data_IF_158903583940
#
_entry.id   IF_158903583940
#
_cell.length_a   1.000
_cell.length_b   1.000
_cell.length_c   1.000
_cell.angle_alpha   90.00
_cell.angle_beta   90.00
_cell.angle_gamma   90.00
#
_symmetry.space_group_name_H-M   'P 1'
#
loop_
_entity.id
_entity.type
_entity.pdbx_description
1 polymer ?
#
# COMPACT_ATOMS: atom_id res chain seq x y z
N UNK A 1 3.17 -44.71 27.00
CA UNK A 1 3.12 -44.07 26.12
C UNK A 1 2.67 -43.36 25.69
N UNK A 2 2.94 -42.08 25.99
CA UNK A 2 1.83 -40.05 26.19
C UNK A 2 1.95 -39.48 24.63
N UNK A 3 1.14 -39.68 23.94
CA UNK A 3 1.68 -39.59 22.48
C UNK A 3 1.37 -36.89 22.62
N UNK A 4 1.94 -36.89 22.43
CA UNK A 4 2.40 -35.39 22.83
C UNK A 4 1.84 -34.96 21.42
N UNK A 5 0.01 -34.37 21.42
CA UNK A 5 -0.21 -33.89 20.26
C UNK A 5 -0.23 -32.37 20.28
N UNK A 6 0.92 -32.51 19.76
CA UNK A 6 1.32 -30.84 19.54
C UNK A 6 -0.31 -30.00 18.96
N UNK A 7 -0.45 -29.22 19.55
CA UNK A 7 -1.52 -28.56 19.15
C UNK A 7 -0.99 -27.69 17.86
N UNK A 8 -0.89 -28.30 17.06
CA UNK A 8 -0.74 -27.48 15.38
C UNK A 8 -1.93 -25.96 15.28
N UNK A 9 -1.61 -24.63 15.93
CA UNK A 9 -2.39 -23.56 15.33
C UNK A 9 -2.48 -23.60 14.20
N UNK A 10 -3.83 -23.90 14.08
CA UNK A 10 -4.35 -23.42 12.48
C UNK A 10 -3.76 -21.96 11.98
N UNK A 11 -3.57 -22.05 10.49
CA UNK A 11 -2.55 -20.89 10.08
C UNK A 11 -3.39 -20.03 10.57
N UNK A 12 -3.77 -18.14 10.97
CA UNK A 12 -3.69 -17.21 10.63
C UNK A 12 -4.58 -16.81 9.29
N UNK A 13 -5.67 -16.62 9.67
CA UNK A 13 -6.16 -16.19 8.11
C UNK A 13 -6.13 -15.08 7.57
N UNK A 14 -5.80 -15.34 6.20
CA UNK A 14 -4.70 -13.85 5.13
C UNK A 14 -5.44 -12.75 5.26
N UNK A 15 -5.07 -12.08 5.27
CA UNK A 15 -5.37 -10.50 5.28
C UNK A 15 -4.71 -9.76 4.51
N UNK A 16 -5.55 -8.71 3.84
CA UNK A 16 -4.72 -7.88 2.73
C UNK A 16 -5.05 -6.56 3.37
N UNK A 17 -3.46 -5.98 3.38
CA UNK A 17 -3.10 -4.55 3.80
C UNK A 17 -2.96 -3.43 3.01
N UNK A 18 -3.90 -2.22 3.16
CA UNK A 18 -3.95 -1.51 2.08
C UNK A 18 -3.28 0.32 3.05
N UNK A 19 -2.87 0.87 2.16
CA UNK A 19 -2.18 2.50 2.66
C UNK A 19 -2.53 3.27 2.43
N UNK A 20 -3.44 3.94 3.25
CA UNK A 20 -3.82 5.38 2.56
C UNK A 20 -2.98 6.55 3.15
N UNK A 21 -2.64 7.34 3.31
CA UNK A 21 -1.83 8.73 3.24
C UNK A 21 -0.96 9.67 2.67
N UNK A 22 -0.78 10.86 3.04
CA UNK A 22 -0.17 11.50 2.13
C UNK A 22 1.03 11.34 2.12
N UNK A 23 2.11 11.80 0.97
CA UNK A 23 3.29 11.76 0.95
C UNK A 23 4.41 12.19 2.24
N UNK A 24 4.99 11.40 2.17
CA UNK A 24 5.72 11.79 3.68
C UNK A 24 4.86 11.18 4.77
N UNK A 25 3.60 10.56 5.09
CA UNK A 25 2.93 10.11 5.87
C UNK A 25 3.42 8.63 6.87
N UNK A 26 4.67 8.19 6.20
CA UNK A 26 5.00 7.15 6.51
C UNK A 26 4.56 5.85 6.27
N UNK A 27 3.69 5.82 5.39
CA UNK A 27 3.04 4.53 4.65
C UNK A 27 4.27 3.35 4.18
N UNK A 28 5.29 3.88 3.78
CA UNK A 28 6.20 2.93 3.06
C UNK A 28 6.99 1.77 4.63
N UNK A 29 7.12 2.31 5.68
CA UNK A 29 7.76 2.11 7.06
C UNK A 29 6.45 1.42 7.32
N UNK A 30 5.48 1.53 7.57
CA UNK A 30 4.38 0.67 7.67
C UNK A 30 3.97 -0.09 7.24
N UNK A 31 4.14 -0.41 5.75
CA UNK A 31 4.07 -1.30 4.51
C UNK A 31 5.34 -2.39 5.18
N UNK A 32 6.46 -1.71 5.34
CA UNK A 32 7.24 -2.77 5.71
C UNK A 32 7.21 -3.16 7.23
N UNK A 33 6.87 -2.78 7.96
CA UNK A 33 6.37 -3.46 9.57
C UNK A 33 5.77 -4.55 9.50
N UNK A 34 4.71 -4.43 8.72
CA UNK A 34 3.24 -5.40 8.52
C UNK A 34 3.50 -6.32 7.39
N UNK A 35 4.46 -6.51 6.67
CA UNK A 35 5.24 -7.22 5.61
C UNK A 35 6.58 -8.12 6.88
N UNK A 36 6.81 -7.55 7.84
CA UNK A 36 7.67 -8.25 8.67
C UNK A 36 7.09 -9.73 9.63
N UNK A 37 5.51 -9.68 9.29
CA UNK A 37 4.80 -10.44 9.64
C UNK A 37 5.26 -11.76 9.18
N UNK A 38 5.15 -12.72 10.14
CA UNK A 38 4.92 -14.82 9.30
C UNK A 38 4.04 -14.51 8.27
N UNK A 39 4.57 -15.21 6.99
CA UNK A 39 3.05 -15.36 5.63
C UNK A 39 2.92 -13.82 5.15
N UNK A 40 3.32 -13.36 5.42
CA UNK A 40 3.43 -11.54 4.63
C UNK A 40 3.87 -10.90 3.86
N UNK A 41 3.37 -11.20 2.20
CA UNK A 41 3.80 -10.60 1.30
C UNK A 41 4.40 -8.85 1.15
N UNK A 42 4.90 -7.80 1.08
CA UNK A 42 5.24 -6.75 0.49
C UNK A 42 5.28 -6.83 -1.35
N UNK A 43 4.34 -6.38 -1.88
CA UNK A 43 4.27 -5.97 -3.37
C UNK A 43 3.84 -3.83 -3.47
N UNK A 44 4.95 -3.69 -3.50
CA UNK A 44 5.45 -2.12 -3.60
C UNK A 44 4.89 -2.06 -5.41
N UNK A 45 4.03 -0.81 -5.67
CA UNK A 45 3.74 -0.46 -6.66
C UNK A 45 5.06 0.72 -7.51
N UNK A 46 5.80 1.12 -6.87
CA UNK A 46 6.88 2.00 -7.11
C UNK A 46 8.08 0.80 -7.58
N UNK A 47 8.05 -0.14 -6.62
CA UNK A 47 9.36 -0.85 -6.96
C UNK A 47 8.95 -1.75 -8.34
N UNK A 48 7.65 -2.10 -8.71
CA UNK A 48 7.43 -2.50 -9.77
C UNK A 48 7.54 -2.03 -10.93
N UNK A 49 6.82 -0.47 -10.91
CA UNK A 49 6.96 0.78 -11.76
C UNK A 49 8.56 0.79 -12.69
N UNK A 50 9.44 0.71 -11.41
CA UNK A 50 10.67 1.11 -11.66
C UNK A 50 11.65 -0.05 -12.39
N UNK A 51 11.02 -1.31 -12.11
CA UNK A 51 11.93 -2.76 -12.48
C UNK A 51 11.12 -2.80 -14.06
N UNK A 52 9.38 -2.63 -14.66
CA UNK A 52 9.14 -2.69 -15.78
C UNK A 52 9.32 -1.49 -16.60
N UNK A 53 9.37 -0.66 -16.30
CA UNK A 53 9.08 0.61 -17.38
C UNK A 53 10.41 1.85 -16.72
N UNK A 54 11.79 1.38 -16.40
CA UNK A 54 12.93 2.16 -16.64
C UNK A 54 12.95 3.11 -17.78
N UNK A 55 12.82 4.34 -17.22
CA UNK A 55 12.92 5.73 -18.44
C UNK A 55 11.72 6.29 -18.90
N UNK A 56 10.38 5.75 -18.44
CA UNK A 56 9.03 5.79 -19.29
C UNK A 56 8.45 6.59 -18.64
N UNK A 57 8.27 6.98 -17.21
CA UNK A 57 7.33 7.40 -16.48
C UNK A 57 8.20 9.01 -16.23
N UNK A 58 7.75 9.84 -17.39
CA UNK A 58 8.51 11.08 -17.24
C UNK A 58 7.66 12.35 -16.98
N UNK A 59 6.21 12.23 -17.42
CA UNK A 59 5.10 12.46 -16.50
C UNK A 59 3.22 11.77 -16.09
N UNK A 60 2.82 12.69 -15.75
CA UNK A 60 1.58 12.07 -14.33
C UNK A 60 0.68 11.24 -15.46
N UNK A 61 0.71 11.67 -16.85
CA UNK A 61 0.08 10.18 -17.55
C UNK A 61 0.76 9.16 -18.17
N UNK A 62 1.96 9.31 -18.09
CA UNK A 62 2.99 8.05 -18.27
C UNK A 62 2.69 7.38 -17.38
N UNK A 63 2.48 8.01 -15.40
CA UNK A 63 2.46 7.05 -14.52
C UNK A 63 1.54 6.78 -14.23
N UNK A 64 0.03 7.19 -14.62
CA UNK A 64 -1.37 6.46 -14.75
C UNK A 64 -1.41 5.57 -15.61
N UNK A 65 -0.80 5.80 -17.10
CA UNK A 65 -0.72 4.53 -18.06
C UNK A 65 -0.29 3.69 -17.00
N UNK A 66 1.04 3.28 -16.90
CA UNK A 66 1.88 2.49 -15.86
C UNK A 66 1.18 1.39 -14.96
N UNK A 67 0.79 2.80 -14.28
CA UNK A 67 0.42 2.28 -13.14
C UNK A 67 -1.01 1.16 -13.29
N UNK A 68 -1.63 1.81 -14.49
CA UNK A 68 -3.11 1.02 -15.10
C UNK A 68 -2.76 -0.47 -15.38
N UNK A 69 -1.63 -0.93 -16.39
CA UNK A 69 -1.28 -1.81 -16.60
C UNK A 69 -0.81 -2.83 -15.78
N UNK A 70 -0.30 -2.27 -14.28
CA UNK A 70 0.54 -2.72 -13.57
C UNK A 70 -0.51 -3.55 -12.62
N UNK A 71 -1.58 -2.68 -12.40
CA UNK A 71 -2.95 -2.55 -11.80
C UNK A 71 -3.96 -3.84 -12.41
N UNK A 72 -3.89 -3.95 -13.73
CA UNK A 72 -4.44 -4.70 -14.27
C UNK A 72 -4.04 -6.19 -13.85
N UNK A 73 -2.79 -6.16 -13.91
CA UNK A 73 -1.69 -7.61 -14.23
C UNK A 73 -1.82 -8.32 -12.55
N UNK A 74 -2.06 -7.30 -11.50
CA UNK A 74 -1.65 -7.40 -10.32
C UNK A 74 -2.82 -8.55 -9.68
N UNK A 75 -4.38 -7.57 -10.08
CA UNK A 75 -5.79 -8.02 -8.85
C UNK A 75 -5.68 -9.79 -8.57
N UNK A 76 -5.89 -10.22 -10.26
CA UNK A 76 -5.75 -11.96 -10.00
C UNK A 76 -4.54 -12.59 -9.37
N UNK A 77 -3.10 -11.91 -9.64
CA UNK A 77 -2.03 -12.90 -8.49
C UNK A 77 -2.39 -12.70 -7.11
N UNK A 78 -2.84 -11.17 -6.98
CA UNK A 78 -2.87 -11.11 -4.88
C UNK A 78 -4.30 -12.10 -4.84
N UNK A 79 -5.31 -12.09 -5.24
CA UNK A 79 -6.02 -13.48 -5.04
C UNK A 79 -5.39 -14.81 -4.87
N UNK A 80 -4.74 -15.24 -5.80
CA UNK A 80 -4.10 -16.32 -5.56
C UNK A 80 -2.78 -16.45 -4.86
N UNK A 81 -2.19 -15.55 -3.98
CA UNK A 81 -1.03 -15.14 -3.37
C UNK A 81 -2.33 -15.35 -1.98
N UNK A 82 -3.11 -14.83 -1.56
CA UNK A 82 -4.32 -14.88 -0.53
C UNK A 82 -5.01 -16.48 -0.62
N UNK A 83 -5.19 -17.28 -1.47
CA UNK A 83 -5.73 -18.71 -1.96
C UNK A 83 -4.78 -19.39 -0.75
N UNK A 84 -3.32 -19.25 -1.08
CA UNK A 84 -2.42 -19.87 -0.63
C UNK A 84 -2.24 -19.49 0.57
N UNK A 85 -2.94 -19.03 1.20
CA UNK A 85 -2.35 -18.21 2.75
C UNK A 85 -1.57 -17.41 2.88
N UNK A 86 -1.51 -16.51 2.10
CA UNK A 86 -0.18 -15.47 2.49
C UNK A 86 -1.20 -13.95 2.61
N UNK A 87 -0.67 -13.24 3.52
CA UNK A 87 -1.54 -12.27 3.68
C UNK A 87 -0.63 -11.48 2.67
N UNK A 88 -1.22 -9.76 2.11
CA UNK A 88 -0.51 -9.29 1.33
C UNK A 88 -0.49 -7.76 1.53
N UNK A 89 0.45 -7.35 1.69
CA UNK A 89 0.19 -5.72 1.77
C UNK A 89 0.76 -4.92 0.36
N UNK A 90 -0.25 -4.45 -0.14
CA UNK A 90 -0.16 -3.48 -1.46
C UNK A 90 -0.14 -2.03 -1.09
N UNK A 91 1.63 -2.22 -1.48
CA UNK A 91 1.82 -0.41 -1.14
C UNK A 91 1.65 0.30 -2.27
N UNK A 92 0.40 0.11 -2.83
CA UNK A 92 0.12 1.11 -3.64
C UNK A 92 -0.86 2.20 -2.80
N UNK A 93 -1.25 3.36 -4.12
CA UNK A 93 -1.76 4.76 -3.22
C UNK A 93 -3.22 4.07 -3.31
N UNK A 94 -3.68 4.67 -2.11
CA UNK A 94 -4.80 4.46 -1.79
C UNK A 94 -5.85 5.62 -1.84
N UNK A 95 -4.81 7.14 -2.09
CA UNK A 95 -5.17 8.40 -1.94
C UNK A 95 -6.21 9.03 -2.42
N UNK A 96 -7.04 8.48 -3.99
CA UNK A 96 -8.18 9.14 -4.22
C UNK A 96 -9.24 7.47 -3.93
N UNK A 97 -10.45 7.72 -4.48
CA UNK A 97 -11.51 6.95 -4.30
C UNK A 97 -11.33 5.89 -5.48
N UNK A 98 -11.12 6.65 -6.52
CA UNK A 98 -10.76 5.58 -7.48
C UNK A 98 -9.64 4.25 -7.55
N UNK A 99 -8.54 4.95 -7.21
CA UNK A 99 -7.75 3.96 -6.56
C UNK A 99 -7.92 3.16 -5.32
N UNK A 100 -8.73 3.20 -4.02
CA UNK A 100 -9.46 2.62 -3.13
C UNK A 100 -10.73 1.64 -4.04
N UNK A 101 -11.54 2.18 -4.95
CA UNK A 101 -12.45 1.10 -5.64
C UNK A 101 -11.75 -0.01 -6.36
N UNK A 102 -10.67 0.14 -6.79
CA UNK A 102 -9.64 -0.49 -7.44
C UNK A 102 -9.31 -1.97 -5.94
N UNK A 103 -8.75 -1.17 -5.37
CA UNK A 103 -8.38 -2.20 -4.35
C UNK A 103 -9.75 -2.53 -3.47
N UNK A 104 -10.72 -2.57 -3.62
CA UNK A 104 -12.34 -3.22 -3.00
C UNK A 104 -12.24 -4.19 -4.34
N UNK A 105 -12.61 -4.28 -5.41
CA UNK A 105 -12.55 -5.32 -6.39
C UNK A 105 -11.19 -6.53 -5.81
N UNK A 106 -10.18 -5.69 -5.64
CA UNK A 106 -9.12 -6.88 -5.67
C UNK A 106 -9.49 -7.48 -4.43
N UNK A 107 -9.86 -6.69 -3.01
CA UNK A 107 -10.35 -7.41 -2.29
C UNK A 107 -11.68 -8.54 -1.75
N UNK A 108 -12.40 -7.75 -3.20
CA UNK A 108 -13.90 -9.00 -3.41
C UNK A 108 -13.08 -10.20 -3.69
N UNK A 109 -12.16 -10.01 -5.03
CA UNK A 109 -11.89 -11.21 -5.58
C UNK A 109 -10.89 -12.18 -4.75
N UNK A 110 -10.52 -11.22 -3.38
CA UNK A 110 -9.73 -12.55 -3.15
C UNK A 110 -10.24 -13.15 -1.60
N UNK A 111 -11.28 -12.59 -1.62
CA UNK A 111 -12.79 -13.12 -0.97
C UNK A 111 -11.98 -13.18 1.31
N UNK A 112 -11.06 -12.24 1.22
CA UNK A 112 -10.73 -12.68 2.43
C UNK A 112 -10.78 -10.86 2.95
N UNK A 113 -10.69 -10.93 4.42
CA UNK A 113 -10.83 -9.85 5.52
C UNK A 113 -9.28 -8.88 4.91
N UNK A 114 -9.83 -7.71 4.74
CA UNK A 114 -8.86 -6.20 4.58
C UNK A 114 -8.79 -5.43 5.52
N UNK A 115 -7.91 -4.46 5.36
CA UNK A 115 -7.53 -3.66 6.10
C UNK A 115 -7.32 -2.51 5.45
N UNK A 116 -7.66 -1.12 5.29
CA UNK A 116 -7.08 0.01 4.99
C UNK A 116 -6.10 1.07 6.23
N UNK A 117 -5.28 0.66 6.27
CA UNK A 117 -4.42 1.90 7.15
C UNK A 117 -4.52 3.28 6.55
N UNK A 118 -4.99 4.49 7.51
CA UNK A 118 -5.33 5.39 7.33
C UNK A 118 -4.14 5.88 8.16
N UNK A 119 -3.13 6.59 7.67
CA UNK A 119 -1.87 7.15 8.12
C UNK A 119 -2.60 9.10 8.19
N UNK A 120 -3.48 9.60 9.06
CA UNK A 120 -3.77 10.76 8.93
C UNK A 120 -3.40 11.88 10.03
N UNK A 121 -2.13 12.23 9.04
CA UNK A 121 -0.79 13.02 9.52
C UNK A 121 -1.02 14.67 9.01
N UNK A 122 -0.73 15.55 9.95
CA UNK A 122 -1.24 16.82 9.54
C UNK A 122 0.40 17.62 8.33
N UNK A 123 -0.01 18.41 7.67
CA UNK A 123 0.90 18.74 6.55
C UNK A 123 2.23 19.05 7.19
N UNK A 124 2.17 20.04 8.14
CA UNK A 124 3.54 20.53 8.78
C UNK A 124 4.46 19.03 8.76
N UNK A 125 3.60 17.85 9.44
CA UNK A 125 4.76 16.58 10.06
C UNK A 125 4.48 16.43 8.70
N UNK A 126 4.14 15.71 7.59
CA UNK A 126 4.38 15.34 6.52
C UNK A 126 5.86 16.20 5.63
N UNK A 127 5.20 17.17 5.67
CA UNK A 127 5.97 18.24 4.87
C UNK A 127 8.19 18.08 5.62
N UNK A 128 7.98 18.35 7.26
CA UNK A 128 9.21 18.52 8.09
C UNK A 128 9.93 16.82 7.28
N UNK A 129 9.31 15.99 7.48
CA UNK A 129 9.74 14.01 7.24
C UNK A 129 9.82 14.74 6.38
N UNK A 130 9.74 14.73 5.26
CA UNK A 130 10.10 14.70 3.69
C UNK A 130 11.40 15.77 3.39
N UNK A 131 11.70 16.81 4.06
CA UNK A 131 12.76 17.58 4.31
C UNK A 131 13.92 16.80 5.01
N UNK A 132 13.93 15.96 5.90
CA UNK A 132 14.97 14.95 6.31
C UNK A 132 14.86 14.23 5.64
N UNK A 133 14.18 13.49 4.94
CA UNK A 133 13.84 12.45 3.96
C UNK A 133 15.30 13.27 2.72
N UNK A 134 14.86 14.05 2.41
CA UNK A 134 15.77 14.49 0.97
C UNK A 134 17.09 15.03 1.34
N UNK A 135 17.19 15.42 3.10
CA UNK A 135 18.50 15.89 3.48
C UNK A 135 19.56 14.63 3.73
N UNK A 136 19.11 13.17 3.58
CA UNK A 136 19.74 11.91 4.36
C UNK A 136 20.25 11.51 2.83
N UNK A 137 19.62 12.07 1.56
CA UNK A 137 19.91 11.35 0.08
C UNK A 137 19.59 9.55 0.24
N UNK A 138 18.77 9.13 1.03
CA UNK A 138 18.87 7.88 0.90
C UNK A 138 17.61 7.17 -0.04
N UNK A 139 16.54 8.44 -0.57
CA UNK A 139 15.77 7.66 -1.59
C UNK A 139 16.35 8.41 -2.58
N UNK A 140 15.43 7.58 -3.67
CA UNK A 140 15.80 7.77 -5.38
C UNK A 140 14.92 9.52 -5.93
N UNK A 141 14.15 9.90 -5.32
CA UNK A 141 13.01 11.01 -5.23
C UNK A 141 13.66 11.80 -4.10
N UNK A 142 13.91 13.22 -5.11
CA UNK A 142 13.89 14.39 -3.96
C UNK A 142 12.05 15.01 -4.22
N UNK A 143 11.36 15.87 -3.92
CA UNK A 143 10.04 15.81 -3.28
C UNK A 143 10.40 17.69 -2.64
N UNK A 144 10.05 18.54 -3.81
CA UNK A 144 9.73 20.27 -3.50
C UNK A 144 8.29 19.48 -2.49
N UNK A 145 7.99 21.23 -1.79
CA UNK A 145 7.20 21.34 -1.39
C UNK A 145 5.89 22.00 -2.18
N UNK A 146 5.93 22.20 -3.26
CA UNK A 146 5.37 22.55 -4.61
C UNK A 146 4.53 21.55 -5.03
N UNK A 147 6.02 20.35 -4.96
CA UNK A 147 5.49 19.00 -5.49
C UNK A 147 4.58 18.55 -4.78
N UNK A 148 4.66 18.62 -3.52
CA UNK A 148 3.97 17.92 -2.27
C UNK A 148 2.49 18.30 -2.46
N UNK A 149 2.47 19.72 -2.48
CA UNK A 149 0.58 20.33 -2.88
C UNK A 149 0.05 19.75 -3.89
N UNK A 150 1.03 19.76 -4.75
CA UNK A 150 -0.01 19.14 -6.36
C UNK A 150 -0.13 17.91 -5.99
N UNK A 151 0.59 16.73 -5.39
CA UNK A 151 0.16 15.39 -4.90
C UNK A 151 -0.61 15.49 -4.22
N UNK A 152 -1.07 16.37 -3.04
CA UNK A 152 -1.70 16.32 -1.48
C UNK A 152 -3.11 16.68 -2.37
N UNK A 153 -3.27 17.93 -3.41
CA UNK A 153 -4.49 18.32 -3.72
C UNK A 153 -5.14 17.24 -4.17
N UNK A 154 -4.69 16.13 -4.77
CA UNK A 154 -5.52 15.06 -5.08
C UNK A 154 -6.02 14.03 -3.99
N UNK A 155 -5.33 14.16 -2.91
CA UNK A 155 -5.72 13.35 -1.71
C UNK A 155 -7.45 13.80 -1.36
N UNK A 156 -7.31 12.28 -0.83
CA UNK A 156 -9.31 12.36 -0.33
C UNK A 156 -9.50 11.17 0.78
N UNK A 157 -9.37 11.49 2.15
CA UNK A 157 -9.64 10.65 3.14
C UNK A 157 -10.59 9.97 3.14
N UNK A 158 -10.34 8.89 3.52
CA UNK A 158 -11.50 7.70 3.20
C UNK A 158 -12.10 7.73 4.28
N UNK A 159 -13.53 6.98 3.49
CA UNK A 159 -14.86 7.76 4.01
C UNK A 159 -15.46 6.07 4.18
N UNK A 160 -16.97 6.01 5.51
CA UNK A 160 -17.10 4.72 5.65
C UNK A 160 -17.78 3.96 4.77
N UNK A 161 -18.42 4.98 3.83
CA UNK A 161 -18.93 4.63 2.86
C UNK A 161 -18.34 3.52 1.63
N UNK A 162 -16.95 3.74 1.90
CA UNK A 162 -16.36 3.06 0.67
C UNK A 162 -16.00 1.12 1.66
N UNK A 163 -16.94 0.41 2.49
CA UNK A 163 -16.54 -0.24 2.43
C UNK A 163 -15.44 -1.43 2.89
N UNK A 164 -14.77 -0.18 3.57
CA UNK A 164 -12.67 -0.96 4.21
C UNK A 164 -13.34 -1.22 5.75
N UNK A 165 -12.65 -1.62 6.08
CA UNK A 165 -12.23 -1.80 8.01
C UNK A 165 -11.49 -0.81 8.12
N UNK A 166 -11.07 0.22 8.18
CA UNK A 166 -10.57 1.76 8.33
C UNK A 166 -9.84 1.20 9.19
N UNK A 167 -8.31 1.24 9.45
CA UNK A 167 -6.77 1.35 10.89
C UNK A 167 -6.82 2.27 11.25
N UNK A 168 -6.81 3.81 11.73
CA UNK A 168 -6.30 4.54 11.36
C UNK A 168 -4.43 4.75 12.50
N UNK A 169 -4.23 5.64 12.14
CA UNK A 169 -2.81 5.70 12.39
C UNK A 169 -2.62 6.98 12.76
N UNK A 170 -1.99 7.38 14.30
CA UNK A 170 -1.42 8.90 14.22
C UNK A 170 0.15 9.09 14.67
#
# INVERSE_FOLDING_TARGET
>A
MQSNASSVSSPAEPVLHFLCGKIGAGKSTLAARLASRPRTLLISEDAWLAALYPGEIREVADYARCAGRLRQAMGGHVAALVAAGLSVVLDFPANTRASRAWLREVAQAAGCRHQLHFLDLPDDVCKARLRARNESGTHPFTTSEAQYDAITAYFVAPRDDEGFEIVRHA
#
